data_IF_300735186811
#
_entry.id   IF_300735186811
#
_cell.length_a   1.000
_cell.length_b   1.000
_cell.length_c   1.000
_cell.angle_alpha   90.00
_cell.angle_beta   90.00
_cell.angle_gamma   90.00
#
_symmetry.space_group_name_H-M   'P 1'
#
loop_
_entity.id
_entity.type
_entity.pdbx_description
1 polymer ?
#
# COMPACT_ATOMS: atom_id res chain seq x y z
N UNK A 1 -58.51 14.92 -0.22
CA UNK A 1 -57.71 15.60 1.55
C UNK A 1 -57.20 13.96 1.62
N UNK A 2 -55.97 13.71 1.05
CA UNK A 2 -55.41 12.16 1.31
C UNK A 2 -54.32 12.59 2.34
N UNK A 3 -54.09 12.13 3.77
CA UNK A 3 -52.91 12.34 4.44
C UNK A 3 -51.85 11.77 4.38
N UNK A 4 -50.99 11.96 3.91
CA UNK A 4 -49.48 10.84 4.12
C UNK A 4 -48.79 10.83 5.31
N UNK A 5 -48.75 9.69 6.03
CA UNK A 5 -48.60 9.12 7.10
C UNK A 5 -46.80 8.78 7.03
N UNK A 6 -46.14 9.90 7.63
CA UNK A 6 -44.96 10.03 7.49
C UNK A 6 -44.31 8.34 8.20
N UNK A 7 -43.19 7.77 7.56
CA UNK A 7 -42.82 6.70 8.09
C UNK A 7 -41.02 7.22 8.87
N UNK A 8 -41.32 6.93 9.85
CA UNK A 8 -40.19 7.11 11.05
C UNK A 8 -39.25 6.30 10.95
N UNK A 9 -37.81 6.54 9.75
CA UNK A 9 -36.61 5.43 9.30
C UNK A 9 -35.83 5.87 11.18
N UNK A 10 -35.94 4.49 11.70
CA UNK A 10 -34.51 4.66 12.64
C UNK A 10 -33.51 3.48 11.78
N UNK A 11 -32.58 4.83 11.68
CA UNK A 11 -31.22 4.08 11.18
C UNK A 11 -30.63 4.15 12.18
N UNK A 12 -30.69 2.69 12.65
CA UNK A 12 -29.52 2.08 13.43
C UNK A 12 -28.32 2.44 13.41
N UNK A 13 -27.23 3.10 14.23
CA UNK A 13 -26.14 3.80 14.39
C UNK A 13 -25.28 1.89 14.27
N UNK A 14 -25.34 1.39 12.69
CA UNK A 14 -24.28 0.33 12.95
C UNK A 14 -22.99 0.78 12.89
N UNK A 15 -21.90 0.93 14.11
CA UNK A 15 -20.94 1.03 14.03
C UNK A 15 -20.15 -0.16 12.98
N UNK A 16 -20.03 0.04 11.76
CA UNK A 16 -19.27 -0.90 10.99
C UNK A 16 -17.45 -0.30 10.77
N UNK A 17 -16.62 -0.54 11.86
CA UNK A 17 -15.36 -0.30 11.93
C UNK A 17 -15.23 -0.55 10.42
N UNK A 18 -14.75 1.00 9.41
CA UNK A 18 -14.40 0.63 8.37
C UNK A 18 -12.85 -0.15 8.00
N UNK A 19 -12.83 -1.14 7.96
CA UNK A 19 -11.74 -1.72 7.25
C UNK A 19 -11.06 -1.02 6.39
N UNK A 20 -10.31 -0.69 6.41
CA UNK A 20 -9.23 0.15 5.66
C UNK A 20 -9.11 -0.77 4.69
N UNK A 21 -9.43 -0.17 3.06
CA UNK A 21 -8.81 -1.10 2.14
C UNK A 21 -7.10 -1.18 2.46
N UNK A 22 -7.09 -2.66 1.82
CA UNK A 22 -5.29 -3.49 2.15
C UNK A 22 -5.68 -4.03 0.25
N UNK A 23 -4.48 -3.93 0.42
CA UNK A 23 -4.28 -4.57 -0.92
C UNK A 23 -4.18 -6.23 -1.05
N UNK A 24 -4.16 -6.89 -2.14
CA UNK A 24 -4.01 -8.38 -1.97
C UNK A 24 -2.71 -8.89 -1.25
N UNK A 25 -2.68 -9.59 -0.67
CA UNK A 25 -1.40 -10.19 0.46
C UNK A 25 -0.60 -10.61 -0.60
N UNK A 26 0.79 -10.32 -0.89
CA UNK A 26 1.76 -10.81 -1.73
C UNK A 26 2.38 -12.48 -1.31
N UNK A 27 1.72 -13.48 -1.88
CA UNK A 27 2.22 -14.45 -1.28
C UNK A 27 3.80 -14.58 -0.98
N UNK A 28 4.28 -15.34 0.34
CA UNK A 28 5.40 -15.18 0.78
C UNK A 28 6.12 -13.62 1.62
N UNK A 29 5.36 -13.10 1.62
CA UNK A 29 6.01 -11.49 1.87
C UNK A 29 5.29 -11.52 3.06
N UNK A 30 5.93 -10.46 4.24
CA UNK A 30 4.94 -9.47 5.59
C UNK A 30 4.40 -8.84 5.29
N UNK A 31 3.55 -8.07 5.56
CA UNK A 31 2.89 -6.54 5.68
C UNK A 31 3.67 -6.00 7.04
N UNK A 32 3.88 -4.73 6.40
CA UNK A 32 4.76 -3.73 7.27
C UNK A 32 3.76 -2.34 7.22
N UNK A 33 4.06 -2.02 8.56
CA UNK A 33 3.09 -0.24 8.89
C UNK A 33 3.59 0.69 7.56
N UNK A 34 2.49 1.00 6.96
CA UNK A 34 2.23 1.54 5.99
C UNK A 34 1.32 2.78 5.98
N UNK A 35 2.03 4.14 5.07
CA UNK A 35 0.94 4.97 5.01
C UNK A 35 -0.42 4.99 4.25
N UNK A 36 -0.97 5.72 4.88
CA UNK A 36 -2.79 5.76 3.96
C UNK A 36 -2.46 5.42 2.16
N UNK A 37 -3.15 5.04 2.08
CA UNK A 37 -3.14 4.44 0.32
C UNK A 37 -2.00 3.58 0.02
N UNK A 38 -1.16 3.10 0.71
CA UNK A 38 -0.44 2.36 0.32
C UNK A 38 -0.10 1.10 1.00
N UNK A 39 0.21 0.41 0.77
CA UNK A 39 0.54 -1.05 1.70
C UNK A 39 2.22 -1.54 1.23
N UNK A 40 2.93 -1.71 2.09
CA UNK A 40 4.04 -2.30 2.28
C UNK A 40 4.77 -3.48 2.30
N UNK A 41 5.09 -4.36 1.89
CA UNK A 41 5.49 -5.88 2.21
C UNK A 41 6.87 -5.83 2.17
N UNK A 42 7.35 -6.89 2.78
CA UNK A 42 9.05 -7.33 2.55
C UNK A 42 8.86 -8.87 2.55
N UNK A 43 10.11 -9.18 1.90
CA UNK A 43 10.46 -10.76 2.10
C UNK A 43 12.39 -10.53 1.82
N UNK A 44 12.73 -11.87 2.24
CA UNK A 44 13.99 -12.70 2.38
C UNK A 44 14.72 -11.34 3.52
N UNK A 45 15.76 -10.79 2.93
CA UNK A 45 16.69 -10.44 3.28
C UNK A 45 16.41 -8.92 3.90
N UNK A 46 14.98 -8.55 3.51
CA UNK A 46 14.43 -6.95 3.86
C UNK A 46 13.42 -7.17 4.95
N UNK A 47 13.69 -6.34 6.08
CA UNK A 47 12.96 -5.80 7.07
C UNK A 47 11.83 -4.90 7.14
N UNK A 48 10.94 -4.89 8.18
CA UNK A 48 10.08 -3.47 7.84
C UNK A 48 10.93 -2.24 8.21
N UNK A 49 11.82 -2.42 8.78
CA UNK A 49 12.91 -1.05 9.13
C UNK A 49 13.32 -0.64 8.16
N UNK A 50 13.24 -0.97 7.00
CA UNK A 50 13.90 -1.09 5.74
C UNK A 50 12.71 -0.17 4.58
N UNK A 51 11.74 -0.29 5.04
CA UNK A 51 10.74 1.11 4.69
C UNK A 51 11.07 2.47 4.40
N UNK A 52 12.22 2.93 4.81
CA UNK A 52 12.26 4.11 4.81
C UNK A 52 13.33 4.36 3.40
N UNK A 53 13.15 3.61 2.46
CA UNK A 53 13.22 3.60 1.40
C UNK A 53 12.72 3.97 0.49
N UNK A 54 11.53 3.58 0.52
CA UNK A 54 10.01 3.63 0.04
C UNK A 54 9.98 5.21 -0.17
N UNK A 55 9.72 5.60 1.59
CA UNK A 55 9.79 7.07 1.90
C UNK A 55 10.63 8.19 0.66
N UNK A 56 12.29 7.73 0.66
CA UNK A 56 13.21 8.39 -0.07
C UNK A 56 13.08 8.45 -1.61
N UNK A 57 11.90 7.41 -2.19
CA UNK A 57 12.45 7.19 -3.95
C UNK A 57 11.24 8.68 -4.20
N UNK A 58 11.72 9.08 -5.05
CA UNK A 58 11.27 9.90 -6.25
C UNK A 58 10.31 9.75 -6.83
N UNK A 59 9.30 9.81 -6.52
CA UNK A 59 8.12 9.03 -7.50
C UNK A 59 7.44 10.17 -8.23
N UNK A 60 7.82 11.68 -8.48
CA UNK A 60 7.24 12.63 -9.91
C UNK A 60 8.16 12.76 -10.57
N UNK A 61 9.05 13.11 -10.30
CA UNK A 61 10.25 13.56 -10.73
C UNK A 61 12.06 12.79 -11.11
N UNK A 62 11.60 11.67 -10.32
CA UNK A 62 12.85 11.00 -10.31
C UNK A 62 12.84 10.02 -11.77
N UNK A 63 14.37 9.40 -11.68
CA UNK A 63 14.13 8.46 -12.61
C UNK A 63 13.43 7.19 -12.29
N UNK A 64 12.85 6.18 -13.37
CA UNK A 64 12.60 4.93 -13.03
C UNK A 64 12.94 4.32 -11.98
N UNK A 65 14.45 4.28 -12.11
CA UNK A 65 15.80 3.06 -11.47
C UNK A 65 16.08 4.30 -10.59
N UNK A 66 16.36 3.81 -9.53
CA UNK A 66 16.83 4.81 -8.19
C UNK A 66 17.44 3.81 -7.15
N UNK A 67 18.89 4.19 -7.19
CA UNK A 67 19.55 3.48 -5.50
C UNK A 67 19.52 4.52 -4.55
N UNK A 68 19.76 3.67 -3.68
CA UNK A 68 19.47 4.05 -2.16
C UNK A 68 19.97 2.97 -1.33
N UNK A 69 21.63 3.88 -0.44
CA UNK A 69 22.37 2.70 -0.10
C UNK A 69 22.35 1.05 -0.76
N UNK A 70 21.79 -0.17 0.20
CA UNK A 70 22.31 -1.54 -0.57
C UNK A 70 20.95 -1.41 -0.87
N UNK A 71 19.90 -0.69 -1.80
CA UNK A 71 19.20 -0.96 -2.15
C UNK A 71 18.69 -0.54 -3.63
N UNK A 72 18.17 -1.81 -4.77
CA UNK A 72 17.97 -1.36 -5.67
C UNK A 72 16.35 -0.62 -6.26
N UNK A 73 15.69 0.59 -6.67
CA UNK A 73 14.42 0.28 -6.97
C UNK A 73 13.81 1.11 -7.73
N UNK A 74 13.04 0.38 -8.26
CA UNK A 74 12.41 0.14 -9.98
C UNK A 74 10.63 0.73 -9.38
N UNK A 75 10.55 1.60 -10.15
CA UNK A 75 8.81 2.08 -10.47
C UNK A 75 8.05 0.81 -11.44
N UNK A 76 6.73 0.41 -10.73
CA UNK A 76 6.34 -0.38 -11.87
C UNK A 76 5.84 0.38 -12.79
N UNK A 77 5.19 -0.40 -13.40
CA UNK A 77 4.33 0.23 -15.05
C UNK A 77 2.85 0.30 -14.72
N UNK A 78 2.32 1.05 -15.59
CA UNK A 78 0.44 1.26 -15.66
C UNK A 78 -0.36 -0.42 -15.35
N UNK A 79 0.84 -1.54 -16.40
CA UNK A 79 0.27 -2.72 -16.46
C UNK A 79 0.28 -3.73 -15.23
N UNK A 80 1.15 -3.39 -14.21
CA UNK A 80 1.43 -4.27 -12.56
C UNK A 80 0.94 -3.32 -11.60
N UNK A 81 -0.16 -2.06 -12.18
CA UNK A 81 -1.06 -2.20 -11.17
C UNK A 81 -1.57 -3.16 -10.01
N UNK A 82 -1.87 -3.15 -8.46
CA UNK A 82 -1.48 -2.22 -7.90
C UNK A 82 0.11 -2.01 -7.17
N UNK A 83 0.77 -2.51 -7.73
CA UNK A 83 2.06 -2.11 -7.33
C UNK A 83 2.53 -1.14 -7.85
N UNK A 84 3.29 -0.42 -7.06
CA UNK A 84 3.36 1.15 -7.42
C UNK A 84 5.97 0.98 -7.68
N UNK A 85 5.94 0.48 -6.39
CA UNK A 85 7.42 0.01 -6.55
C UNK A 85 7.98 -1.32 -5.46
N UNK A 86 8.77 -1.38 -6.37
CA UNK A 86 10.26 -2.68 -6.20
C UNK A 86 11.24 -2.46 -5.48
N UNK A 87 11.58 -2.61 -4.69
CA UNK A 87 13.44 -2.32 -4.08
C UNK A 87 13.99 -3.77 -3.98
N UNK A 88 14.78 -3.87 -4.40
CA UNK A 88 15.59 -5.26 -4.24
C UNK A 88 17.15 -4.75 -3.42
N UNK A 89 17.11 -5.71 -2.15
CA UNK A 89 18.64 -5.18 -1.52
C UNK A 89 19.88 -6.44 -1.67
N UNK A 90 20.92 -5.72 -1.85
CA UNK A 90 22.43 -7.03 -2.05
C UNK A 90 22.09 -8.09 -1.55
N UNK A 91 21.25 -8.04 -0.11
CA UNK A 91 21.24 -9.34 0.27
C UNK A 91 20.30 -10.15 0.43
N UNK A 92 19.26 -10.08 -0.57
CA UNK A 92 18.64 -10.97 -1.15
C UNK A 92 17.24 -10.01 -0.45
N UNK A 93 17.23 -8.92 -0.29
CA UNK A 93 15.84 -8.67 0.21
C UNK A 93 15.18 -8.09 -0.86
N UNK A 94 13.12 -8.02 -0.60
CA UNK A 94 12.83 -7.26 -1.48
C UNK A 94 11.75 -6.74 -0.46
N UNK A 95 11.72 -5.24 -0.93
CA UNK A 95 10.37 -4.35 -0.26
C UNK A 95 9.87 -4.40 -1.50
N UNK A 96 8.04 -4.47 -1.33
CA UNK A 96 6.88 -4.08 -2.16
C UNK A 96 5.96 -2.96 -2.05
N UNK A 97 5.96 -2.02 -2.73
CA UNK A 97 4.62 -0.85 -2.16
C UNK A 97 3.47 -0.99 -3.73
N UNK A 98 2.13 -1.44 -2.78
CA UNK A 98 0.97 -1.71 -3.70
C UNK A 98 0.43 -0.62 -3.02
N UNK A 99 -0.22 -0.04 -4.13
CA UNK A 99 -1.82 0.89 -4.01
C UNK A 99 -2.76 0.33 -3.55
N UNK A 100 -3.19 1.06 -2.77
CA UNK A 100 -4.62 0.52 -2.17
C UNK A 100 -5.85 1.07 -1.76
#
# INVERSE_FOLDING_TARGET
>A
MQTLRVILVVIALGAAGMAAPVAAAIPGYTPCPSPPGQQYEVMGGATCEDSWVAQSYDYDDGPKYQEFANFTCYSSTAEQKPILLTCVSDTGGELVVSAV
#
